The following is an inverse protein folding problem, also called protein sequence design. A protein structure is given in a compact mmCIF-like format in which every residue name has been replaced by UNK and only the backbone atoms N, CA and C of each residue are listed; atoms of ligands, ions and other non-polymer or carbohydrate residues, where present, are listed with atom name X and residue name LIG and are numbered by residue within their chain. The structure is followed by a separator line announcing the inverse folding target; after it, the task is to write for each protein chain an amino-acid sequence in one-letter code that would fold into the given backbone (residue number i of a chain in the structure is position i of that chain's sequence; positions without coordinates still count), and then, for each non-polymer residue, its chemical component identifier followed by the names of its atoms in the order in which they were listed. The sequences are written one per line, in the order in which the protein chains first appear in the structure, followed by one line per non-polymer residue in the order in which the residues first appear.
data_IF_635877249661
#
_entry.id   IF_635877249661
#
_cell.length_a   1.000
_cell.length_b   1.000
_cell.length_c   1.000
_cell.angle_alpha   90.00
_cell.angle_beta   90.00
_cell.angle_gamma   90.00
#
_symmetry.space_group_name_H-M   'P 1'
#
loop_
_entity.id
_entity.type
_entity.pdbx_description
1 polymer ?
#
# COMPACT_ATOMS: atom_id res chain seq x y z
N UNK A 1 -12.15 13.91 -12.59
CA UNK A 1 -11.48 13.46 -11.01
C UNK A 1 -11.22 14.61 -10.43
N UNK A 2 -11.88 15.12 -9.02
CA UNK A 2 -11.73 15.78 -8.39
C UNK A 2 -10.25 16.39 -8.36
N UNK A 3 -10.30 17.76 -8.42
CA UNK A 3 -9.46 18.96 -7.54
C UNK A 3 -8.71 18.09 -6.08
N UNK A 4 -7.29 17.75 -6.21
CA UNK A 4 -6.54 17.49 -5.10
C UNK A 4 -6.70 18.59 -4.06
N UNK A 5 -7.26 18.11 -2.70
CA UNK A 5 -8.10 19.15 -1.84
C UNK A 5 -7.00 18.14 -0.43
N UNK A 6 -7.19 18.57 0.83
CA UNK A 6 -7.08 18.38 2.11
C UNK A 6 -7.72 17.33 2.18
N UNK A 7 -9.01 16.86 2.14
CA UNK A 7 -10.18 16.17 2.79
C UNK A 7 -9.21 14.82 2.02
N UNK A 8 -8.80 14.69 0.43
CA UNK A 8 -8.45 13.65 -0.07
C UNK A 8 -7.35 13.03 0.05
N UNK A 9 -6.24 14.46 0.48
CA UNK A 9 -4.80 14.06 1.29
C UNK A 9 -5.19 13.41 1.94
N UNK A 10 -5.92 13.69 3.79
CA UNK A 10 -5.95 12.85 4.70
C UNK A 10 -7.15 12.10 4.75
N UNK A 11 -7.28 11.00 4.07
CA UNK A 11 -8.32 10.21 3.49
C UNK A 11 -7.37 9.12 2.76
N UNK A 12 -6.10 9.59 1.71
CA UNK A 12 -5.29 8.44 1.40
C UNK A 12 -4.63 8.51 2.58
N UNK A 13 -4.08 9.27 3.09
CA UNK A 13 -3.05 9.66 4.33
C UNK A 13 -3.73 7.99 5.27
N UNK A 14 -4.94 7.93 5.83
CA UNK A 14 -5.22 7.01 6.60
C UNK A 14 -5.44 5.86 5.82
N UNK A 15 -5.75 5.65 4.65
CA UNK A 15 -5.82 4.42 3.73
C UNK A 15 -4.38 3.52 4.08
N UNK A 16 -3.27 4.17 3.75
CA UNK A 16 -2.02 3.90 3.61
C UNK A 16 -1.30 4.22 5.12
N UNK A 17 -2.10 4.30 6.20
CA UNK A 17 -1.84 4.16 7.64
C UNK A 17 -0.53 5.39 7.87
N UNK A 18 -0.92 6.37 6.85
CA UNK A 18 0.33 7.77 7.42
C UNK A 18 -0.72 8.59 8.48
N UNK A 19 0.13 9.00 9.82
CA UNK A 19 -0.37 10.07 10.57
C UNK A 19 0.53 11.45 9.73
N UNK A 20 0.21 12.53 9.08
CA UNK A 20 0.40 13.62 9.06
C UNK A 20 0.35 14.88 9.82
N UNK A 21 0.61 15.16 9.89
CA UNK A 21 0.97 17.10 10.32
C UNK A 21 0.05 17.91 9.05
N UNK A 22 -0.21 18.95 9.49
CA UNK A 22 -0.51 20.24 9.17
C UNK A 22 -0.30 20.63 7.66
N UNK A 23 1.60 21.00 7.62
CA UNK A 23 2.67 21.50 6.94
C UNK A 23 2.42 20.30 6.07
N UNK A 24 3.04 19.15 6.33
CA UNK A 24 3.04 17.91 5.71
C UNK A 24 1.45 17.67 4.63
N UNK A 25 0.51 17.87 4.85
CA UNK A 25 -0.74 17.90 4.10
C UNK A 25 -0.78 18.79 3.12
N UNK A 26 -0.51 20.04 3.94
CA UNK A 26 -0.67 21.33 2.63
C UNK A 26 0.24 20.93 1.85
N UNK A 27 1.74 20.51 2.08
CA UNK A 27 2.86 20.32 1.23
C UNK A 27 2.73 19.25 0.00
N UNK A 28 2.05 17.98 0.71
CA UNK A 28 1.43 16.86 0.13
C UNK A 28 0.14 17.37 -0.99
N UNK A 29 -0.32 18.42 -0.53
CA UNK A 29 -1.63 18.63 -1.77
C UNK A 29 -0.94 19.37 -2.93
N UNK A 30 0.32 20.28 -2.42
CA UNK A 30 0.29 20.76 -3.78
C UNK A 30 1.37 19.77 -4.47
N UNK A 31 2.07 18.92 -4.30
CA UNK A 31 2.81 18.09 -4.75
C UNK A 31 1.93 16.83 -5.74
N UNK A 32 1.10 16.24 -4.82
CA UNK A 32 0.35 15.45 -5.59
C UNK A 32 -0.84 16.63 -6.81
N UNK A 33 -0.82 16.91 -6.77
CA UNK A 33 -2.00 18.10 -7.81
C UNK A 33 -0.80 18.51 -8.82
N UNK A 34 0.37 18.40 -8.89
CA UNK A 34 1.55 18.73 -9.71
C UNK A 34 1.78 17.44 -10.16
N UNK A 35 1.95 15.94 -9.41
CA UNK A 35 1.94 15.06 -9.87
C UNK A 35 1.26 14.24 -10.80
N UNK A 36 -0.29 14.69 -10.58
CA UNK A 36 -1.53 14.44 -11.00
C UNK A 36 -1.28 15.41 -12.51
N UNK A 37 -1.47 16.90 -12.45
CA UNK A 37 -1.34 17.60 -13.47
C UNK A 37 -0.08 16.99 -14.90
N UNK A 38 1.15 16.45 -14.08
CA UNK A 38 2.09 15.70 -15.20
C UNK A 38 1.60 14.60 -15.53
N UNK A 39 0.91 13.37 -15.14
CA UNK A 39 0.20 11.89 -15.35
C UNK A 39 -0.71 12.51 -16.42
N UNK A 40 -1.37 13.70 -16.39
CA UNK A 40 -2.52 13.77 -17.47
C UNK A 40 -2.13 13.85 -19.02
N UNK A 41 -1.00 14.44 -19.29
CA UNK A 41 0.11 14.17 -19.94
C UNK A 41 -0.80 13.20 -20.82
N UNK A 42 -0.68 11.98 -20.35
CA UNK A 42 -1.10 10.59 -20.84
C UNK A 42 -2.45 10.80 -21.77
N UNK A 43 -3.57 11.65 -20.82
CA UNK A 43 -5.15 12.00 -21.54
C UNK A 43 -4.57 12.54 -22.62
N UNK A 44 -4.04 12.97 -23.20
CA UNK A 44 -3.71 13.60 -24.66
C UNK A 44 -3.39 12.01 -25.62
N UNK A 45 -3.03 11.06 -25.02
CA UNK A 45 -3.06 9.80 -25.88
C UNK A 45 -4.28 9.34 -26.44
N UNK A 46 -4.52 8.96 -27.66
CA UNK A 46 -5.59 7.87 -28.24
C UNK A 46 -5.54 6.50 -26.91
N UNK A 47 -6.60 5.99 -26.76
CA UNK A 47 -7.22 4.83 -26.46
C UNK A 47 -6.11 3.95 -27.42
N UNK A 48 -5.56 2.83 -26.40
CA UNK A 48 -4.73 2.23 -27.90
C UNK A 48 -5.62 0.51 -27.22
N UNK A 49 -6.16 0.02 -28.53
CA UNK A 49 -6.78 -1.23 -28.01
C UNK A 49 -6.01 -2.31 -28.27
N UNK A 50 -5.86 -3.18 -26.97
CA UNK A 50 -4.64 -4.03 -26.88
C UNK A 50 -5.08 -4.36 -25.16
N UNK A 51 -4.79 -5.91 -24.57
CA UNK A 51 -4.07 -6.33 -23.81
C UNK A 51 -3.17 -5.32 -23.01
N UNK A 52 -3.82 -4.92 -21.52
CA UNK A 52 -2.89 -4.37 -20.62
C UNK A 52 -1.36 -5.51 -20.28
N UNK A 53 -0.33 -5.49 -20.90
CA UNK A 53 0.89 -5.94 -20.21
C UNK A 53 0.59 -6.21 -18.87
N UNK A 54 0.40 -7.18 -18.50
CA UNK A 54 0.04 -7.61 -17.07
C UNK A 54 1.69 -8.72 -16.69
N UNK A 55 2.68 -8.68 -16.91
CA UNK A 55 3.57 -9.74 -16.53
C UNK A 55 4.09 -10.73 -17.58
N UNK A 56 5.29 -11.01 -18.30
CA UNK A 56 5.52 -12.00 -19.01
C UNK A 56 5.89 -13.29 -18.68
N UNK A 57 4.18 -14.10 -18.67
CA UNK A 57 3.39 -15.42 -17.93
C UNK A 57 3.11 -16.22 -18.79
N UNK A 58 3.51 -17.04 -19.45
CA UNK A 58 2.32 -17.82 -20.63
C UNK A 58 1.78 -18.87 -20.28
N UNK A 59 1.73 -19.00 -18.66
CA UNK A 59 0.47 -19.37 -17.94
C UNK A 59 0.55 -19.26 -16.05
N UNK A 60 -0.51 -19.14 -15.31
CA UNK A 60 -0.02 -19.67 -14.23
C UNK A 60 0.62 -20.04 -13.78
N UNK A 61 1.97 -19.61 -12.36
CA UNK A 61 2.85 -20.48 -11.99
C UNK A 61 2.45 -21.55 -10.88
N UNK A 62 1.90 -22.70 -10.77
CA UNK A 62 1.62 -23.91 -9.69
C UNK A 62 2.68 -24.28 -8.79
N UNK A 63 2.31 -24.41 -7.58
CA UNK A 63 3.14 -25.20 -6.69
C UNK A 63 2.59 -26.22 -6.45
N UNK A 64 3.31 -27.48 -6.29
CA UNK A 64 2.63 -28.75 -5.78
C UNK A 64 2.22 -28.68 -4.27
N UNK A 65 1.59 -29.96 -4.02
CA UNK A 65 0.97 -29.53 -2.69
C UNK A 65 1.66 -30.55 -1.60
N UNK A 66 2.80 -30.13 -1.40
CA UNK A 66 3.87 -30.50 -0.47
C UNK A 66 4.07 -29.86 0.59
N UNK A 67 4.65 -30.23 1.53
CA UNK A 67 5.01 -29.57 3.22
C UNK A 67 6.22 -29.09 2.84
N UNK A 68 6.86 -27.74 2.91
CA UNK A 68 8.14 -27.14 2.93
C UNK A 68 8.49 -27.06 4.61
N UNK A 69 9.96 -26.95 4.60
CA UNK A 69 10.22 -26.69 6.12
C UNK A 69 10.11 -25.23 6.66
N UNK A 70 9.42 -25.33 7.44
CA UNK A 70 9.22 -24.36 8.59
C UNK A 70 10.21 -23.27 9.10
N UNK A 71 10.50 -22.10 8.96
CA UNK A 71 11.37 -21.43 9.53
C UNK A 71 11.48 -21.68 11.29
N UNK A 72 12.50 -21.67 11.72
CA UNK A 72 12.61 -21.85 13.18
C UNK A 72 11.88 -20.79 13.84
N UNK A 73 10.95 -20.87 15.03
CA UNK A 73 10.33 -19.89 15.65
C UNK A 73 10.87 -18.75 16.19
N UNK A 74 12.34 -19.21 16.66
CA UNK A 74 12.86 -18.13 17.70
C UNK A 74 13.50 -16.83 16.24
N UNK A 75 14.07 -17.60 15.10
CA UNK A 75 14.31 -16.87 13.83
C UNK A 75 13.39 -16.15 13.16
N UNK A 76 12.05 -16.82 13.29
CA UNK A 76 10.89 -16.22 12.78
C UNK A 76 10.43 -14.50 13.65
N UNK A 77 10.69 -15.32 15.02
CA UNK A 77 10.29 -13.77 16.20
C UNK A 77 11.40 -12.64 15.94
N UNK A 78 12.52 -13.16 15.88
CA UNK A 78 13.78 -12.46 15.83
C UNK A 78 13.86 -10.87 15.76
N UNK A 79 13.02 -10.67 14.72
CA UNK A 79 12.79 -9.03 14.41
C UNK A 79 11.43 -8.37 14.68
N UNK A 80 10.30 -9.34 15.25
CA UNK A 80 9.06 -8.57 16.31
C UNK A 80 9.90 -7.64 16.86
N UNK A 81 9.31 -6.57 16.64
CA UNK A 81 9.62 -4.93 17.80
C UNK A 81 8.92 -5.95 19.12
N UNK A 82 7.72 -6.29 19.57
CA UNK A 82 7.38 -7.11 20.37
C UNK A 82 7.45 -8.71 20.70
N UNK A 83 7.73 -9.88 21.12
CA UNK A 83 7.10 -10.64 21.52
C UNK A 83 7.70 -11.52 23.23
N UNK A 84 6.66 -12.72 22.85
CA UNK A 84 7.07 -13.60 24.12
C UNK A 84 7.76 -14.55 24.13
N UNK A 85 8.25 -14.62 22.67
CA UNK A 85 9.28 -15.89 22.67
C UNK A 85 8.07 -16.80 21.72
N UNK A 86 6.71 -16.74 21.95
CA UNK A 86 5.44 -17.36 20.93
C UNK A 86 5.23 -16.81 20.06
N UNK A 87 4.73 -15.19 20.36
CA UNK A 87 3.81 -14.61 19.72
C UNK A 87 4.61 -12.85 19.10
N UNK A 88 4.00 -12.25 18.37
CA UNK A 88 3.97 -11.58 18.25
C UNK A 88 3.33 -10.70 18.91
N UNK A 89 3.62 -9.81 19.78
CA UNK A 89 2.47 -8.78 20.78
C UNK A 89 2.33 -7.23 20.04
N UNK A 90 1.19 -7.30 19.97
CA UNK A 90 0.55 -5.93 19.25
C UNK A 90 -0.68 -5.34 20.25
N UNK A 91 -1.09 -3.74 19.90
CA UNK A 91 -2.03 -3.33 20.76
C UNK A 91 -2.96 -4.29 20.65
N UNK A 92 -4.17 -4.14 21.42
CA UNK A 92 -5.34 -4.93 21.21
C UNK A 92 -6.60 -4.20 20.27
N UNK A 93 -6.44 -5.07 19.58
CA UNK A 93 -7.88 -4.34 18.74
C UNK A 93 -9.16 -3.96 19.12
N UNK A 94 -9.42 -2.90 19.69
CA UNK A 94 -10.55 -2.75 19.89
C UNK A 94 -11.25 -1.91 18.49
N UNK A 95 -12.53 -2.38 18.81
CA UNK A 95 -13.40 -0.91 17.93
C UNK A 95 -13.84 0.02 17.79
N UNK A 96 -13.07 1.37 16.85
CA UNK A 96 -13.50 2.28 16.91
C UNK A 96 -14.60 2.61 17.01
N UNK A 97 -15.79 3.18 17.60
CA UNK A 97 -16.67 3.70 17.47
C UNK A 97 -16.77 4.54 16.32
N UNK A 98 -17.97 4.44 15.62
CA UNK A 98 -17.68 5.47 14.18
C UNK A 98 -17.96 6.92 14.62
#
# INVERSE_FOLDING_TARGET
MEDVDRELVEKVANLARFVLRDEEIEALTKHFKRVLDYVRQLDELPEVEGDVVSGFVSSAPMRDDVEGEPLDRIEALRNAPHTNGEYILVPKIIKREE
#
